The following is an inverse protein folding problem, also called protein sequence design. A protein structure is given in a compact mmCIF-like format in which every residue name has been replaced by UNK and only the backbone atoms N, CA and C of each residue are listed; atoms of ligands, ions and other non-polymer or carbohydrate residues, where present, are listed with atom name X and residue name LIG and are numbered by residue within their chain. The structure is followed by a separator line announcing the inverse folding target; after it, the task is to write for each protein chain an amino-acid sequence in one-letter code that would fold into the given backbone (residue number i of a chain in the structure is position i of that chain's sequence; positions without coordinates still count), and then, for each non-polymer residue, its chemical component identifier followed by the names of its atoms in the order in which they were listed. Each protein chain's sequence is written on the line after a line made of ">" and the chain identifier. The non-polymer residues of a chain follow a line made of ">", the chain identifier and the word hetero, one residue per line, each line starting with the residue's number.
data_IF_515839834934
#
_entry.id   IF_515839834934
#
_cell.length_a   1.000
_cell.length_b   1.000
_cell.length_c   1.000
_cell.angle_alpha   90.00
_cell.angle_beta   90.00
_cell.angle_gamma   90.00
#
_symmetry.space_group_name_H-M   'P 1'
#
loop_
_entity.id
_entity.type
_entity.pdbx_description
1 polymer ?
#
# COMPACT_ATOMS: atom_id res chain seq x y z
N UNK A 1 8.20 -33.09 28.63
CA UNK A 1 6.63 -32.71 27.69
C UNK A 1 6.75 -31.42 27.96
N UNK A 2 7.65 -30.99 28.51
CA UNK A 2 7.20 -28.90 28.53
C UNK A 2 7.78 -28.24 27.04
N UNK A 3 9.24 -29.19 26.46
CA UNK A 3 9.72 -28.83 25.26
C UNK A 3 9.01 -29.16 23.97
N UNK A 4 7.92 -29.94 24.20
CA UNK A 4 7.49 -30.19 22.74
C UNK A 4 6.25 -29.21 23.05
N UNK A 5 5.47 -28.71 23.70
CA UNK A 5 4.45 -27.33 23.84
C UNK A 5 5.18 -26.62 23.15
N UNK A 6 6.38 -26.05 23.38
CA UNK A 6 7.05 -24.63 23.40
C UNK A 6 7.59 -25.16 21.74
N UNK A 7 7.62 -25.77 21.42
CA UNK A 7 8.34 -26.00 19.90
C UNK A 7 6.65 -26.34 18.60
N UNK A 8 5.57 -26.71 19.85
CA UNK A 8 4.41 -26.19 19.00
C UNK A 8 3.72 -24.91 18.76
N UNK A 9 4.05 -24.11 19.84
CA UNK A 9 3.74 -22.94 19.88
C UNK A 9 4.53 -21.64 18.77
N UNK A 10 5.72 -22.33 18.98
CA UNK A 10 6.76 -21.26 17.64
C UNK A 10 6.46 -22.24 16.30
N UNK A 11 5.84 -23.21 16.08
CA UNK A 11 5.93 -23.21 14.67
C UNK A 11 4.41 -22.38 14.50
N UNK A 12 3.28 -22.82 15.63
CA UNK A 12 1.97 -22.17 15.16
C UNK A 12 2.13 -20.58 14.67
N UNK A 13 3.11 -20.00 15.87
CA UNK A 13 3.12 -18.48 15.72
C UNK A 13 4.03 -18.03 14.40
N UNK A 14 5.23 -18.92 13.64
CA UNK A 14 5.66 -18.75 12.31
C UNK A 14 4.71 -18.44 11.24
N UNK A 15 3.63 -19.63 11.32
CA UNK A 15 3.00 -19.85 9.94
C UNK A 15 2.05 -19.17 10.25
N UNK A 16 1.01 -18.58 11.40
CA UNK A 16 0.66 -17.17 11.59
C UNK A 16 1.04 -15.96 11.34
N UNK A 17 2.23 -15.81 11.53
CA UNK A 17 3.20 -14.36 11.07
C UNK A 17 3.45 -14.26 9.92
N UNK A 18 3.86 -15.29 9.55
CA UNK A 18 3.84 -15.29 7.62
C UNK A 18 2.68 -15.39 6.93
N UNK A 19 1.34 -16.19 7.40
CA UNK A 19 0.17 -16.27 6.68
C UNK A 19 -0.29 -14.10 6.68
N UNK A 20 0.00 -13.60 8.11
CA UNK A 20 -0.10 -11.93 8.06
C UNK A 20 0.43 -11.42 7.01
N UNK A 21 1.97 -12.26 6.99
CA UNK A 21 2.44 -10.65 6.02
C UNK A 21 2.22 -11.18 4.89
N UNK A 22 2.07 -11.95 4.58
CA UNK A 22 0.94 -12.29 2.93
C UNK A 22 -0.05 -11.84 2.87
N UNK A 23 -1.10 -11.81 3.75
CA UNK A 23 -2.55 -11.35 3.45
C UNK A 23 -2.22 -9.73 3.34
N UNK A 24 -1.41 -9.17 4.60
CA UNK A 24 -1.18 -7.83 4.07
C UNK A 24 0.34 -7.11 3.40
N UNK A 25 -0.13 -7.31 2.27
CA UNK A 25 0.71 -6.50 1.25
C UNK A 25 1.11 -5.58 1.15
N UNK A 26 -0.11 -4.66 1.95
CA UNK A 26 -0.90 -3.48 1.85
C UNK A 26 -0.16 -1.72 1.75
N UNK A 27 1.36 -2.10 1.84
CA UNK A 27 2.01 -0.93 2.12
C UNK A 27 2.78 -1.15 0.58
N UNK A 28 2.67 -2.01 -0.27
CA UNK A 28 2.60 -2.25 -1.70
C UNK A 28 1.65 -1.61 -2.71
N UNK A 29 2.22 -0.74 -3.30
CA UNK A 29 1.42 0.09 -4.19
C UNK A 29 -0.03 -0.02 -4.19
N UNK A 30 -0.21 0.75 -3.45
CA UNK A 30 -1.63 1.29 -3.55
C UNK A 30 -2.21 1.90 -4.66
N UNK A 31 -2.74 1.52 -5.54
CA UNK A 31 -3.13 2.36 -6.66
C UNK A 31 -4.52 3.30 -6.95
N UNK A 32 -4.15 4.33 -6.31
CA UNK A 32 -5.60 5.40 -6.32
C UNK A 32 -5.22 6.15 -7.46
N UNK A 33 -5.18 6.00 -9.04
CA UNK A 33 -5.62 6.19 -10.41
C UNK A 33 -6.83 6.07 -10.61
N UNK A 34 -7.74 5.36 -9.95
CA UNK A 34 -9.62 5.20 -10.57
C UNK A 34 -9.77 6.66 -9.49
N UNK A 35 -9.40 6.78 -7.95
CA UNK A 35 -9.89 7.69 -7.39
C UNK A 35 -9.38 9.09 -7.45
N UNK A 36 -7.87 9.50 -8.20
CA UNK A 36 -7.68 10.20 -8.69
C UNK A 36 -8.77 10.57 -10.19
N UNK A 37 -8.89 9.91 -10.84
CA UNK A 37 -9.89 9.85 -12.33
C UNK A 37 -11.31 10.14 -11.78
N UNK A 38 -11.98 10.17 -10.88
CA UNK A 38 -12.94 10.55 -10.41
C UNK A 38 -12.82 11.83 -9.66
N UNK A 39 -11.95 12.08 -9.26
CA UNK A 39 -11.64 13.72 -8.53
C UNK A 39 -11.74 14.57 -9.65
N UNK A 40 -11.76 14.18 -11.05
CA UNK A 40 -11.09 15.56 -12.14
C UNK A 40 -9.53 15.24 -12.54
N UNK A 41 -8.84 14.41 -11.62
CA UNK A 41 -7.42 14.22 -11.46
C UNK A 41 -6.36 14.09 -12.79
N UNK A 42 -5.63 14.17 -12.78
CA UNK A 42 -4.57 13.43 -13.88
C UNK A 42 -3.50 13.20 -12.96
N UNK A 43 -3.23 11.75 -13.14
CA UNK A 43 -1.51 11.05 -12.70
C UNK A 43 -0.75 11.64 -13.58
N UNK A 44 0.25 12.16 -12.85
CA UNK A 44 1.74 12.52 -13.21
C UNK A 44 2.70 12.39 -12.45
N UNK A 45 4.39 12.53 -13.22
CA UNK A 45 5.50 12.09 -12.69
C UNK A 45 5.63 13.23 -11.88
N UNK A 46 5.20 15.06 -11.67
CA UNK A 46 5.18 15.92 -11.59
C UNK A 46 4.35 16.71 -11.97
N UNK A 47 3.21 17.77 -11.27
CA UNK A 47 2.18 18.81 -11.33
C UNK A 47 2.97 19.49 -11.90
N UNK A 48 1.94 20.27 -12.53
CA UNK A 48 2.62 21.87 -12.91
C UNK A 48 2.22 23.18 -12.18
N UNK A 49 2.66 24.16 -11.80
CA UNK A 49 2.69 25.26 -10.89
C UNK A 49 1.09 25.68 -11.10
N UNK A 50 0.24 24.94 -11.97
CA UNK A 50 -1.47 25.66 -12.29
C UNK A 50 -2.02 24.30 -11.46
N UNK A 51 -1.50 23.33 -10.95
CA UNK A 51 -2.01 22.49 -10.53
C UNK A 51 -1.74 21.82 -8.79
N UNK A 52 -2.88 21.57 -8.24
CA UNK A 52 -2.94 21.00 -6.70
C UNK A 52 -2.27 19.49 -6.80
N UNK A 53 -1.10 19.19 -6.01
CA UNK A 53 -0.94 17.71 -5.75
C UNK A 53 -1.93 17.35 -4.86
N UNK A 54 -2.56 16.72 -4.77
CA UNK A 54 -3.27 15.94 -3.09
C UNK A 54 -2.84 14.78 -3.04
N UNK A 55 -2.46 14.03 -3.66
CA UNK A 55 -2.25 12.25 -3.68
C UNK A 55 -1.18 11.44 -4.52
N UNK A 56 -0.80 10.56 -4.05
CA UNK A 56 0.09 9.58 -5.29
C UNK A 56 -0.76 8.70 -5.80
N UNK A 57 -1.07 8.62 -7.27
CA UNK A 57 -1.44 7.36 -7.97
C UNK A 57 -1.14 6.01 -7.58
N UNK A 58 0.25 5.85 -7.79
CA UNK A 58 1.02 4.70 -7.83
C UNK A 58 2.47 4.85 -6.82
N UNK A 59 2.46 4.98 -5.55
CA UNK A 59 3.95 5.09 -5.11
C UNK A 59 5.16 4.30 -5.68
N UNK A 60 6.12 4.46 -5.47
CA UNK A 60 6.49 5.63 -5.88
C UNK A 60 6.38 6.97 -6.42
N UNK A 61 5.98 6.63 -7.43
CA UNK A 61 6.31 7.41 -8.97
C UNK A 61 5.32 8.25 -9.79
N UNK A 62 4.16 8.28 -8.91
CA UNK A 62 3.46 9.13 -9.61
C UNK A 62 2.26 9.50 -8.35
N UNK A 63 1.93 11.10 -8.80
CA UNK A 63 1.21 11.98 -8.13
C UNK A 63 -0.31 12.49 -8.94
N UNK A 64 -0.95 12.27 -8.07
CA UNK A 64 -2.30 13.08 -8.92
C UNK A 64 -2.58 14.42 -8.48
N UNK A 65 -2.59 14.78 -10.03
CA UNK A 65 -2.70 16.56 -9.97
C UNK A 65 -4.21 17.19 -10.45
N UNK A 66 -4.62 17.66 -9.74
CA UNK A 66 -5.80 18.65 -9.67
C UNK A 66 -5.58 19.73 -10.70
N UNK A 67 -6.45 20.32 -12.05
CA UNK A 67 -6.49 21.94 -12.18
C UNK A 67 -6.80 22.31 -10.92
N UNK A 68 -6.78 23.88 -10.85
CA UNK A 68 -7.08 24.49 -10.18
C UNK A 68 -8.38 25.42 -10.42
#
# INVERSE_FOLDING_TARGET
>A
MKIHLFLFILLFFEVTILTAKKRYPQYGSIDLRRECRMGNGRCKVQCHENEVRIAYCMRPATHCCLQK
#
